data_IF_211822824426
#
_entry.id   IF_211822824426
#
_cell.length_a   1.000
_cell.length_b   1.000
_cell.length_c   1.000
_cell.angle_alpha   90.00
_cell.angle_beta   90.00
_cell.angle_gamma   90.00
#
_symmetry.space_group_name_H-M   'P 1'
#
loop_
_entity.id
_entity.type
_entity.pdbx_description
1 polymer ?
#
# COMPACT_ATOMS: atom_id res chain seq x y z
N UNK A 1 -10.07 -4.12 20.59
CA UNK A 1 -9.24 -4.70 19.00
C UNK A 1 -8.57 -3.62 18.57
N UNK A 2 -9.05 -2.73 18.27
CA UNK A 2 -8.47 -0.96 17.49
C UNK A 2 -7.16 -0.54 18.61
N UNK A 3 -7.54 -0.48 19.72
CA UNK A 3 -6.81 -0.02 20.74
C UNK A 3 -5.63 -0.99 20.88
N UNK A 4 -5.82 -2.13 21.38
CA UNK A 4 -4.89 -2.95 21.71
C UNK A 4 -4.12 -3.73 20.47
N UNK A 5 -4.35 -3.30 19.16
CA UNK A 5 -3.21 -3.27 17.88
C UNK A 5 -2.47 -1.58 17.95
N UNK A 6 -3.13 -0.64 18.43
CA UNK A 6 -2.38 0.47 18.56
C UNK A 6 -1.71 0.57 19.50
N UNK A 7 -2.01 0.08 20.44
CA UNK A 7 -0.67 -0.24 21.85
C UNK A 7 0.08 -1.40 21.52
N UNK A 8 -0.12 -2.23 20.71
CA UNK A 8 1.18 -3.10 20.18
C UNK A 8 1.73 -2.33 19.34
N UNK A 9 1.16 -1.89 18.32
CA UNK A 9 1.90 -1.48 17.44
C UNK A 9 2.84 -0.37 17.62
N UNK A 10 2.53 0.69 19.05
CA UNK A 10 3.27 1.68 19.53
C UNK A 10 4.55 1.18 19.98
N UNK A 11 3.91 0.38 20.91
CA UNK A 11 5.35 -0.59 21.69
C UNK A 11 6.47 -0.70 20.47
N UNK A 12 6.09 -1.44 19.21
CA UNK A 12 7.21 -1.57 18.55
C UNK A 12 7.70 -0.30 17.82
N UNK A 13 6.99 0.87 17.44
CA UNK A 13 7.42 1.85 16.73
C UNK A 13 8.45 2.59 17.89
N UNK A 14 7.67 2.76 18.83
CA UNK A 14 8.84 3.25 20.66
C UNK A 14 10.03 2.14 20.58
N UNK A 15 10.67 1.40 20.52
CA UNK A 15 11.25 0.62 19.94
C UNK A 15 12.46 0.73 19.08
N UNK A 16 11.89 1.65 17.65
CA UNK A 16 12.16 1.72 16.75
C UNK A 16 12.30 3.05 16.24
N UNK A 17 12.91 4.07 17.29
CA UNK A 17 12.69 5.59 16.87
C UNK A 17 12.85 6.62 15.50
N UNK A 18 13.94 6.19 15.18
CA UNK A 18 14.47 6.27 14.11
C UNK A 18 13.87 5.54 12.40
N UNK A 19 12.43 4.79 13.18
CA UNK A 19 11.89 4.11 11.95
C UNK A 19 10.83 4.90 11.66
N UNK A 20 10.16 5.11 10.56
CA UNK A 20 9.04 5.56 9.64
C UNK A 20 8.38 4.46 9.41
N UNK A 21 6.57 4.86 10.12
CA UNK A 21 5.72 3.51 10.15
C UNK A 21 5.24 4.03 8.42
N UNK A 22 5.07 2.79 7.68
CA UNK A 22 4.58 2.55 6.70
C UNK A 22 3.17 1.68 6.75
N UNK A 23 1.93 1.75 6.43
CA UNK A 23 0.75 0.97 6.59
C UNK A 23 0.32 1.19 5.05
N UNK A 24 -1.00 -0.23 5.06
CA UNK A 24 -2.10 -0.31 4.41
C UNK A 24 -2.60 0.97 4.16
N UNK A 25 -2.97 1.26 2.69
CA UNK A 25 -4.32 2.37 2.64
C UNK A 25 -5.45 2.23 2.60
N UNK A 26 -5.80 0.55 3.09
CA UNK A 26 -6.81 0.36 3.20
C UNK A 26 -7.94 -0.24 2.45
N UNK A 27 -7.65 0.33 1.11
CA UNK A 27 -8.65 0.23 -0.76
C UNK A 27 -9.17 -1.30 -0.48
N UNK A 28 -8.90 -2.31 -0.13
CA UNK A 28 -9.57 -3.36 -0.41
C UNK A 28 -10.56 -4.25 0.04
N UNK A 29 -10.82 -2.68 1.28
CA UNK A 29 -12.14 -2.97 2.54
C UNK A 29 -11.62 -4.24 3.24
N UNK A 30 -10.67 -5.06 3.18
CA UNK A 30 -10.42 -6.14 3.94
C UNK A 30 -10.22 -5.82 5.82
N UNK A 31 -11.05 -5.91 6.61
CA UNK A 31 -11.36 -5.86 7.91
C UNK A 31 -10.35 -5.54 8.85
N UNK A 32 -8.94 -6.46 8.29
CA UNK A 32 -7.60 -6.13 9.17
C UNK A 32 -6.82 -5.08 8.72
N UNK A 33 -6.98 -5.03 7.27
CA UNK A 33 -6.16 -3.72 6.86
C UNK A 33 -7.08 -2.47 6.95
N UNK A 34 -8.28 -2.38 7.07
CA UNK A 34 -8.56 -0.82 7.99
C UNK A 34 -7.84 -1.24 9.14
N UNK A 35 -8.23 -1.90 10.05
CA UNK A 35 -8.12 -1.78 11.47
C UNK A 35 -6.46 -1.64 11.68
N UNK A 36 -5.65 -2.10 10.73
CA UNK A 36 -4.20 -1.57 10.87
C UNK A 36 -3.85 -0.19 10.03
N UNK A 37 -4.62 -0.16 9.34
CA UNK A 37 -5.05 2.02 8.51
C UNK A 37 -5.17 2.62 9.94
N UNK A 38 -6.18 2.62 10.50
CA UNK A 38 -6.97 3.28 11.43
C UNK A 38 -5.79 3.42 13.11
N UNK A 39 -5.35 2.20 13.15
CA UNK A 39 -4.36 1.89 14.00
C UNK A 39 -3.18 2.85 13.83
N UNK A 40 -2.35 3.24 12.70
CA UNK A 40 -1.35 3.47 12.13
C UNK A 40 -1.60 5.03 12.04
N UNK A 41 -2.68 5.29 11.67
CA UNK A 41 -2.81 6.91 11.55
C UNK A 41 -2.96 7.60 13.24
N UNK A 42 -3.88 6.52 14.37
CA UNK A 42 -3.63 7.23 15.60
C UNK A 42 -1.91 7.49 15.97
N UNK A 43 -1.07 6.33 15.59
CA UNK A 43 0.16 6.89 15.62
C UNK A 43 1.19 7.78 14.64
N UNK A 44 0.33 8.38 13.99
CA UNK A 44 0.78 9.48 13.23
C UNK A 44 1.98 9.18 12.21
N UNK A 45 1.43 7.98 10.96
CA UNK A 45 2.14 7.36 10.62
C UNK A 45 1.37 8.43 8.92
N UNK A 46 2.13 8.68 8.15
CA UNK A 46 2.02 9.40 7.17
C UNK A 46 1.94 8.99 5.86
N UNK A 47 2.77 7.81 5.66
CA UNK A 47 2.84 6.86 4.54
C UNK A 47 2.31 5.45 4.35
N UNK A 48 1.52 5.39 3.28
CA UNK A 48 0.70 4.21 3.04
C UNK A 48 0.65 3.50 2.09
N UNK A 49 0.98 2.32 1.72
CA UNK A 49 1.14 1.47 0.45
C UNK A 49 -0.38 0.94 0.03
N UNK A 50 -0.42 1.36 -1.62
CA UNK A 50 -1.78 0.87 -2.41
C UNK A 50 -1.71 -0.56 -2.12
N UNK A 51 -2.83 -1.19 -1.74
CA UNK A 51 -3.16 -2.65 -1.63
C UNK A 51 -2.90 -3.09 -2.68
N UNK A 52 -1.86 -3.69 -3.12
CA UNK A 52 -1.18 -4.33 -4.42
C UNK A 52 -2.45 -5.36 -4.77
N UNK A 53 -2.47 -5.92 -6.15
CA UNK A 53 -3.54 -7.20 -6.86
C UNK A 53 -5.18 -6.79 -6.74
N UNK A 54 -5.73 -5.66 -5.48
CA UNK A 54 -6.92 -5.14 -5.96
C UNK A 54 -7.43 -4.88 -6.77
N UNK A 55 -6.74 -3.75 -7.06
CA UNK A 55 -7.86 -2.87 -8.31
C UNK A 55 -7.84 -3.30 -9.77
N UNK A 56 -6.71 -4.14 -10.41
CA UNK A 56 -6.91 -4.55 -11.89
C UNK A 56 -7.58 -6.24 -12.07
N UNK A 57 -8.24 -6.55 -10.86
CA UNK A 57 -8.16 -7.91 -10.65
C UNK A 57 -9.67 -8.25 -9.61
N UNK A 58 -9.86 -7.46 -8.66
CA UNK A 58 -10.68 -7.37 -7.56
C UNK A 58 -11.86 -6.33 -7.36
N UNK A 59 -11.39 -5.22 -7.86
CA UNK A 59 -12.54 -3.90 -8.00
C UNK A 59 -13.89 -4.31 -8.87
N UNK A 60 -14.58 -4.73 -8.61
CA UNK A 60 -15.91 -4.90 -9.15
C UNK A 60 -16.12 -3.78 -9.75
N UNK A 61 -16.21 -2.82 -9.08
CA UNK A 61 -16.83 -1.56 -9.42
C UNK A 61 -16.02 -0.47 -9.35
N UNK A 62 -16.18 0.35 -9.84
CA UNK A 62 -16.21 2.33 -9.91
C UNK A 62 -16.47 2.49 -8.59
N UNK A 63 -17.52 2.04 -7.73
CA UNK A 63 -17.61 2.42 -6.27
C UNK A 63 -16.39 2.09 -5.26
N UNK A 64 -15.45 0.95 -5.39
CA UNK A 64 -14.90 1.30 -4.42
C UNK A 64 -13.51 1.98 -4.86
N UNK A 65 -13.38 2.45 -5.98
CA UNK A 65 -12.35 3.52 -6.44
C UNK A 65 -13.26 5.15 -6.15
N UNK A 66 -14.22 5.14 -5.85
CA UNK A 66 -15.20 6.00 -4.95
C UNK A 66 -15.03 5.80 -3.60
N UNK A 67 -15.52 4.62 -2.88
CA UNK A 67 -15.00 5.07 -1.38
C UNK A 67 -13.37 5.22 -0.98
N UNK A 68 -12.62 4.60 -2.17
CA UNK A 68 -11.08 4.95 -1.48
C UNK A 68 -11.21 6.16 -1.81
N UNK A 69 -11.41 6.94 -2.69
CA UNK A 69 -11.34 8.69 -3.22
C UNK A 69 -12.15 9.32 -1.70
N UNK A 70 -13.00 8.92 -1.48
CA UNK A 70 -13.96 9.30 -0.46
C UNK A 70 -13.43 9.32 1.28
N UNK A 71 -12.31 8.40 1.47
CA UNK A 71 -11.96 7.85 2.51
C UNK A 71 -10.42 8.79 2.18
N UNK A 72 -9.66 8.73 1.33
CA UNK A 72 -8.21 9.01 0.58
C UNK A 72 -8.18 10.55 0.44
N UNK A 73 -9.02 10.51 -0.21
CA UNK A 73 -8.98 12.24 -1.42
C UNK A 73 -8.88 13.45 -0.77
N UNK A 74 -9.00 13.53 0.44
CA UNK A 74 -9.22 14.91 0.81
C UNK A 74 -7.38 14.68 1.85
N UNK A 75 -6.92 14.07 1.87
CA UNK A 75 -5.59 13.68 2.74
C UNK A 75 -4.54 13.55 2.36
N UNK A 76 -4.78 12.45 1.32
CA UNK A 76 -3.97 11.56 0.98
C UNK A 76 -3.43 12.17 -0.52
N UNK A 77 -2.11 12.18 -0.78
CA UNK A 77 -1.43 12.42 -2.03
C UNK A 77 -0.50 11.15 -2.66
N UNK A 78 -0.88 10.88 -3.45
CA UNK A 78 -0.69 9.47 -4.76
C UNK A 78 1.15 9.93 -4.80
N UNK A 79 1.95 9.20 -4.37
CA UNK A 79 3.36 9.46 -4.53
C UNK A 79 3.63 7.74 -5.32
N UNK A 80 4.36 8.07 -6.78
CA UNK A 80 4.81 7.12 -7.35
C UNK A 80 6.91 6.58 -7.54
N UNK A 81 6.76 5.32 -6.64
CA UNK A 81 8.09 5.14 -6.43
C UNK A 81 8.70 3.96 -7.93
N UNK A 82 9.47 4.41 -8.32
CA UNK A 82 10.10 3.55 -9.75
C UNK A 82 10.54 2.20 -8.74
N UNK A 83 10.36 0.98 -8.73
CA UNK A 83 10.90 0.24 -8.32
C UNK A 83 11.52 -1.25 -9.81
N UNK A 84 11.33 -0.80 -10.43
CA UNK A 84 12.10 -1.42 -11.79
C UNK A 84 13.63 -1.80 -11.63
N UNK A 85 14.49 -1.56 -10.76
CA UNK A 85 15.95 -1.70 -10.20
C UNK A 85 15.56 -3.03 -9.34
N UNK A 86 14.24 -2.89 -8.50
CA UNK A 86 14.80 -3.98 -7.36
C UNK A 86 13.02 -5.06 -7.68
N UNK A 87 12.46 -5.11 -9.19
CA UNK A 87 11.40 -5.74 -9.40
C UNK A 87 11.91 -7.15 -9.38
N UNK A 88 13.41 -7.97 -9.30
CA UNK A 88 13.29 -9.14 -9.54
C UNK A 88 13.41 -9.45 -7.81
N UNK A 89 13.73 -8.77 -7.13
CA UNK A 89 13.67 -8.78 -5.57
C UNK A 89 12.06 -9.09 -4.81
N UNK A 90 11.25 -8.24 -5.69
CA UNK A 90 9.87 -7.93 -5.31
C UNK A 90 9.17 -9.98 -6.02
N UNK A 91 9.69 -10.19 -7.00
CA UNK A 91 9.20 -11.14 -7.06
C UNK A 91 9.61 -12.46 -6.75
N UNK A 92 11.05 -12.27 -6.27
CA UNK A 92 12.07 -13.24 -5.47
C UNK A 92 10.61 -13.80 -4.12
N UNK A 93 10.49 -12.34 -3.44
CA UNK A 93 9.84 -12.31 -2.12
C UNK A 93 8.15 -13.17 -2.90
N UNK A 94 7.79 -12.67 -3.56
CA UNK A 94 6.41 -12.91 -4.18
C UNK A 94 6.20 -14.32 -4.07
N UNK A 95 7.08 -15.15 -4.85
CA UNK A 95 7.75 -16.55 -4.66
C UNK A 95 7.65 -17.34 -3.66
N UNK A 96 8.33 -16.90 -2.65
CA UNK A 96 8.56 -17.12 -1.12
C UNK A 96 6.29 -17.79 -0.40
N UNK A 97 5.88 -16.53 -0.72
CA UNK A 97 4.73 -16.99 -0.23
C UNK A 97 3.77 -17.95 -1.16
N UNK A 98 4.17 -19.10 -1.44
CA UNK A 98 3.90 -20.20 -2.30
C UNK A 98 2.38 -20.49 -2.09
N UNK A 99 1.84 -20.44 -0.67
CA UNK A 99 0.43 -20.61 -0.26
C UNK A 99 -0.66 -19.74 -1.35
N UNK A 100 -0.10 -18.56 -0.88
CA UNK A 100 -1.39 -17.13 -1.46
C UNK A 100 -0.94 -16.87 -3.01
N UNK A 101 0.48 -17.43 -3.62
CA UNK A 101 1.00 -17.08 -4.79
C UNK A 101 0.67 -18.86 -5.75
N UNK A 102 -0.31 -19.44 -5.26
CA UNK A 102 -1.04 -20.84 -5.97
C UNK A 102 -2.26 -20.42 -6.54
N UNK A 103 -2.51 -20.48 -7.99
CA UNK A 103 -1.37 -21.20 -8.55
C UNK A 103 -0.22 -20.23 -9.30
N UNK A 104 0.59 -20.13 -9.57
CA UNK A 104 2.26 -19.32 -9.76
C UNK A 104 1.61 -18.64 -10.95
N UNK A 105 0.66 -18.48 -12.03
CA UNK A 105 -0.07 -17.25 -12.53
C UNK A 105 -0.55 -16.38 -11.63
N UNK A 106 -0.74 -16.21 -10.02
CA UNK A 106 -1.29 -15.00 -9.54
C UNK A 106 -0.20 -14.00 -8.94
N UNK A 107 1.31 -14.67 -9.45
CA UNK A 107 1.88 -13.58 -9.26
C UNK A 107 2.21 -13.03 -10.02
N UNK A 108 1.61 -13.02 -11.46
CA UNK A 108 1.84 -12.13 -12.39
C UNK A 108 1.16 -10.68 -12.36
N UNK A 109 -0.39 -10.99 -11.09
CA UNK A 109 -0.84 -9.78 -10.71
C UNK A 109 -0.52 -8.68 -10.16
N UNK A 110 0.26 -8.55 -9.16
CA UNK A 110 1.08 -7.35 -8.41
C UNK A 110 2.35 -7.02 -9.91
N UNK A 111 3.30 -7.82 -10.83
CA UNK A 111 3.78 -7.15 -11.57
C UNK A 111 3.36 -6.78 -12.56
N UNK A 112 2.03 -7.48 -12.79
CA UNK A 112 1.40 -6.38 -13.98
C UNK A 112 1.47 -5.09 -13.92
N UNK A 113 0.54 -4.99 -12.14
CA UNK A 113 -0.08 -3.31 -11.85
C UNK A 113 1.16 -2.86 -11.68
N UNK A 114 2.37 -3.32 -11.13
CA UNK A 114 3.76 -2.19 -11.40
C UNK A 114 4.07 -1.80 -12.52
N UNK A 115 3.84 -2.62 -14.08
CA UNK A 115 4.18 -2.15 -14.72
C UNK A 115 3.20 -0.90 -15.37
N UNK A 116 1.97 -1.30 -15.51
CA UNK A 116 0.34 -0.65 -15.74
C UNK A 116 0.85 0.95 -14.64
N UNK A 117 1.37 0.67 -13.42
CA UNK A 117 1.27 2.00 -12.64
C UNK A 117 2.65 2.54 -12.92
N UNK A 118 3.38 2.18 -14.02
CA UNK A 118 4.56 2.95 -14.36
C UNK A 118 4.31 4.06 -15.21
N UNK A 119 2.97 3.76 -16.24
CA UNK A 119 2.74 4.72 -17.57
C UNK A 119 2.30 5.71 -16.57
N UNK A 120 1.86 6.24 -15.19
CA UNK A 120 1.60 7.39 -14.85
C UNK A 120 2.71 7.76 -14.26
N UNK A 121 4.45 7.51 -14.29
CA UNK A 121 5.65 8.01 -14.21
C UNK A 121 5.87 8.94 -15.31
N UNK A 122 5.35 10.65 -15.15
CA UNK A 122 5.12 11.18 -16.13
C UNK A 122 6.91 11.84 -16.63
N UNK A 123 7.90 11.99 -15.72
CA UNK A 123 8.94 11.90 -16.21
C UNK A 123 10.35 10.67 -15.89
N UNK A 124 10.15 9.85 -15.89
CA UNK A 124 11.03 8.25 -15.42
C UNK A 124 11.13 7.29 -16.95
N UNK A 125 12.53 6.77 -17.04
CA UNK A 125 12.50 5.61 -17.51
C UNK A 125 11.82 4.30 -16.99
N UNK A 126 11.25 4.37 -16.08
CA UNK A 126 11.17 3.31 -15.17
C UNK A 126 10.09 1.98 -15.75
N UNK A 127 10.01 0.93 -15.96
CA UNK A 127 9.29 -0.27 -16.03
C UNK A 127 8.23 -0.50 -15.44
N UNK A 128 8.66 -0.25 -14.02
CA UNK A 128 7.73 -0.44 -12.94
C UNK A 128 7.74 0.29 -12.13
N UNK A 129 6.65 0.38 -11.54
CA UNK A 129 6.28 1.50 -10.37
C UNK A 129 5.57 0.83 -8.95
N UNK A 130 5.07 1.31 -8.01
CA UNK A 130 4.41 1.15 -6.83
C UNK A 130 4.06 2.38 -6.71
N UNK A 131 2.99 2.35 -6.39
CA UNK A 131 1.98 4.26 -5.66
C UNK A 131 2.02 3.63 -3.96
N UNK A 132 2.15 4.39 -3.51
CA UNK A 132 2.20 5.15 -1.93
C UNK A 132 1.20 6.28 -2.15
N UNK A 133 0.65 6.44 -0.66
CA UNK A 133 -0.05 7.60 -0.26
C UNK A 133 0.69 8.19 0.75
N UNK A 134 0.31 9.56 0.65
CA UNK A 134 1.16 10.67 1.86
C UNK A 134 0.25 11.72 2.18
N UNK A 135 0.17 11.30 3.64
CA UNK A 135 -0.63 12.56 4.30
C UNK A 135 -0.44 13.49 4.05
N UNK A 136 -0.83 14.96 4.27
CA UNK A 136 0.22 16.32 4.13
C UNK A 136 0.63 16.35 5.68
N UNK A 137 1.57 17.40 5.89
CA UNK A 137 1.68 17.19 7.50
C UNK A 137 0.50 18.68 7.66
N UNK A 138 -0.51 18.74 8.55
CA UNK A 138 -1.00 19.65 9.15
C UNK A 138 -0.05 20.76 8.97
N UNK A 139 -0.81 21.81 8.36
CA UNK A 139 -0.38 23.35 8.27
C UNK A 139 -0.93 23.70 9.26
N UNK A 140 0.16 23.86 10.45
CA UNK A 140 -0.23 24.82 11.59
C UNK A 140 0.15 26.27 11.40
#
# INVERSE_FOLDING_TARGET
>A
MLDQVTEELGQVAAAHPGAELLAPAAVTRHPDHLLVHEAAVRLGCTWFWEDLAFWSTYALAGCDQHLFRTRTGVTMRPELVDITDVVLDKVTVLRMHGSQMHPARKMYRPIRHAFTTAADLVDGPGLYAERFYRTEEPTC
#
